data_IF_378676497319
#
_entry.id   IF_378676497319
#
_cell.length_a   1.000
_cell.length_b   1.000
_cell.length_c   1.000
_cell.angle_alpha   90.00
_cell.angle_beta   90.00
_cell.angle_gamma   90.00
#
_symmetry.space_group_name_H-M   'P 1'
#
loop_
_entity.id
_entity.type
_entity.pdbx_description
1 polymer ?
#
# COMPACT_ATOMS: atom_id res chain seq x y z
N UNK A 1 -11.21 21.34 65.45
CA UNK A 1 -10.91 22.46 64.88
C UNK A 1 -9.63 21.96 64.24
N UNK A 2 -7.92 21.66 64.89
CA UNK A 2 -7.00 21.48 64.39
C UNK A 2 -7.03 20.67 63.39
N UNK A 3 -7.78 19.74 62.77
CA UNK A 3 -8.12 18.48 61.81
C UNK A 3 -8.63 18.88 60.79
N UNK A 4 -9.67 20.23 60.70
CA UNK A 4 -10.30 21.08 60.03
C UNK A 4 -9.43 22.08 59.10
N UNK A 5 -8.61 22.83 59.86
CA UNK A 5 -7.55 24.14 59.13
C UNK A 5 -6.50 23.33 58.90
N UNK A 6 -5.76 22.16 59.05
CA UNK A 6 -5.12 20.89 58.26
C UNK A 6 -5.59 20.56 56.85
N UNK A 7 -6.85 20.35 56.98
CA UNK A 7 -7.67 19.78 55.88
C UNK A 7 -7.28 21.05 54.48
N UNK A 8 -8.05 22.19 55.17
CA UNK A 8 -8.37 23.81 54.17
C UNK A 8 -6.70 24.21 53.73
N UNK A 9 -5.80 23.76 54.67
CA UNK A 9 -4.33 24.16 54.26
C UNK A 9 -3.69 23.23 53.20
N UNK A 10 -4.14 21.91 53.19
CA UNK A 10 -3.83 20.50 52.29
C UNK A 10 -4.66 21.17 50.76
N UNK A 11 -5.84 21.28 50.99
CA UNK A 11 -6.87 21.52 49.86
C UNK A 11 -6.35 23.00 49.17
N UNK A 12 -5.68 23.70 49.93
CA UNK A 12 -5.00 25.46 49.52
C UNK A 12 -3.43 25.19 48.66
N UNK A 13 -3.06 24.13 49.49
CA UNK A 13 -1.78 23.74 49.04
C UNK A 13 -1.83 23.16 47.56
N UNK A 14 -2.54 21.84 47.92
CA UNK A 14 -3.10 21.36 46.55
C UNK A 14 -3.70 21.95 44.91
N UNK A 15 -4.83 23.03 45.39
CA UNK A 15 -4.96 24.06 44.32
C UNK A 15 -4.01 24.63 44.17
N UNK A 16 -2.59 25.08 44.49
CA UNK A 16 -1.40 26.10 44.14
C UNK A 16 -0.30 25.49 43.01
N UNK A 17 -0.98 24.00 42.84
CA UNK A 17 -0.24 23.72 41.74
C UNK A 17 -0.58 24.78 40.66
N UNK A 18 0.73 25.51 40.73
CA UNK A 18 0.42 27.18 39.45
C UNK A 18 0.44 26.60 38.16
N UNK A 19 -0.56 26.48 37.13
CA UNK A 19 -0.32 26.50 35.86
C UNK A 19 0.02 27.39 35.42
N UNK A 20 1.14 26.76 34.95
CA UNK A 20 2.25 27.72 34.04
C UNK A 20 2.13 27.61 32.95
N UNK A 21 1.62 28.54 32.26
CA UNK A 21 1.05 28.84 30.62
C UNK A 21 2.19 27.92 29.83
N UNK A 22 1.95 27.48 29.10
CA UNK A 22 3.10 26.59 28.10
C UNK A 22 3.80 27.86 26.86
N UNK A 23 4.38 28.34 27.18
CA UNK A 23 5.36 29.57 26.35
C UNK A 23 5.32 29.06 24.89
N UNK A 24 5.20 27.87 24.76
CA UNK A 24 5.65 27.10 23.22
C UNK A 24 3.59 27.42 22.51
N UNK A 25 2.66 27.47 23.58
CA UNK A 25 1.31 27.20 22.92
C UNK A 25 1.47 27.71 21.85
N UNK A 26 1.85 28.86 21.68
CA UNK A 26 1.49 30.22 20.69
C UNK A 26 1.78 29.92 19.64
N UNK A 27 3.41 29.68 19.79
CA UNK A 27 4.14 29.13 18.22
C UNK A 27 3.33 28.26 17.94
N UNK A 28 3.07 27.12 18.62
CA UNK A 28 2.36 25.42 18.10
C UNK A 28 1.28 25.94 17.32
N UNK A 29 0.60 27.15 17.90
CA UNK A 29 -0.55 27.41 17.51
C UNK A 29 -0.74 28.13 15.96
N UNK A 30 0.31 28.69 15.84
CA UNK A 30 0.62 29.63 14.75
C UNK A 30 0.71 28.22 13.81
N UNK A 31 1.50 27.43 13.90
CA UNK A 31 2.07 26.43 13.12
C UNK A 31 0.98 25.41 12.64
N UNK A 32 0.74 25.04 13.49
CA UNK A 32 -0.98 23.97 13.48
C UNK A 32 -1.86 24.77 12.18
N UNK A 33 -2.52 26.13 12.31
CA UNK A 33 -2.72 26.68 11.59
C UNK A 33 -2.42 26.88 9.73
N UNK A 34 -1.20 26.51 10.17
CA UNK A 34 -0.37 27.48 8.51
C UNK A 34 -0.83 26.04 8.21
N UNK A 35 -0.15 24.61 8.83
CA UNK A 35 -0.45 23.22 8.29
C UNK A 35 -1.91 22.77 7.86
N UNK A 36 -2.93 23.56 8.85
CA UNK A 36 -4.30 23.10 8.46
C UNK A 36 -4.46 24.20 7.04
N UNK A 37 -3.81 25.25 6.87
CA UNK A 37 -4.02 25.51 5.45
C UNK A 37 -3.15 25.30 4.35
N UNK A 38 -2.51 24.67 4.74
CA UNK A 38 -1.68 24.04 3.41
C UNK A 38 -2.42 22.53 3.10
N UNK A 39 -3.13 21.72 4.01
CA UNK A 39 -3.52 20.84 4.03
C UNK A 39 -4.92 21.08 3.14
N UNK A 40 -5.95 22.11 3.38
CA UNK A 40 -6.88 22.44 3.10
C UNK A 40 -7.16 22.74 1.57
N UNK A 41 -6.18 23.42 0.78
CA UNK A 41 -5.58 23.87 -0.05
C UNK A 41 -5.32 22.97 -1.05
N UNK A 42 -4.66 21.47 -1.01
CA UNK A 42 -4.37 20.79 -2.00
C UNK A 42 -5.47 19.45 -1.83
N UNK A 43 -7.03 19.74 -1.06
CA UNK A 43 -7.86 18.72 -1.22
C UNK A 43 -8.74 18.74 -2.08
N UNK A 44 -9.35 18.20 -2.63
CA UNK A 44 -10.87 18.26 -3.32
C UNK A 44 -12.11 19.16 -2.83
N UNK A 45 -12.73 19.51 -3.30
CA UNK A 45 -14.04 20.10 -2.35
C UNK A 45 -14.51 18.95 -2.04
N UNK A 46 -14.62 17.58 -2.41
CA UNK A 46 -15.41 16.28 -1.79
C UNK A 46 -14.54 15.87 -0.47
N UNK A 47 -13.30 16.41 -0.09
CA UNK A 47 -12.65 16.02 0.63
C UNK A 47 -12.55 16.50 1.60
N UNK A 48 -12.83 18.26 1.24
CA UNK A 48 -12.92 19.57 2.57
C UNK A 48 -14.32 19.02 3.25
N UNK A 49 -15.24 18.60 2.70
CA UNK A 49 -16.54 17.94 3.54
C UNK A 49 -15.71 17.24 4.50
N UNK A 50 -15.08 16.25 4.34
CA UNK A 50 -14.68 15.27 5.62
C UNK A 50 -14.04 15.46 6.92
N UNK A 51 -13.46 17.38 7.01
CA UNK A 51 -12.90 17.79 7.76
C UNK A 51 -13.75 18.75 8.24
N UNK A 52 -14.87 18.77 8.41
CA UNK A 52 -15.72 19.78 8.91
C UNK A 52 -15.75 19.51 10.73
N UNK A 53 -15.51 20.08 11.48
CA UNK A 53 -15.60 19.87 12.68
C UNK A 53 -14.59 20.08 13.54
N UNK A 54 -13.46 19.60 12.77
CA UNK A 54 -11.58 19.40 13.56
C UNK A 54 -10.93 20.85 13.33
N UNK A 55 -10.74 20.76 14.45
CA UNK A 55 -9.52 22.17 14.96
C UNK A 55 -8.46 22.14 14.96
N UNK A 56 -7.88 21.15 14.70
CA UNK A 56 -5.93 20.95 14.89
C UNK A 56 -5.65 20.32 13.22
N UNK A 57 -4.72 20.58 12.95
CA UNK A 57 -4.43 20.04 12.08
C UNK A 57 -3.74 18.23 11.74
N UNK A 58 -3.44 18.06 13.48
CA UNK A 58 -3.43 16.66 13.91
C UNK A 58 -4.70 15.70 13.29
N UNK A 59 -5.86 16.30 13.47
CA UNK A 59 -6.71 15.52 13.37
C UNK A 59 -7.49 15.47 12.24
N UNK A 60 -7.42 16.62 11.17
CA UNK A 60 -7.78 16.62 9.66
C UNK A 60 -6.98 15.89 9.59
N UNK A 61 -5.30 15.54 9.39
CA UNK A 61 -4.59 14.32 8.97
C UNK A 61 -4.95 13.70 9.63
N UNK A 62 -5.22 12.68 10.70
CA UNK A 62 -6.10 11.46 10.93
C UNK A 62 -7.48 11.18 10.75
N UNK A 63 -8.32 12.61 10.29
CA UNK A 63 -9.68 11.97 9.44
C UNK A 63 -9.38 12.06 8.04
N UNK A 64 -8.16 12.23 7.30
CA UNK A 64 -8.27 12.05 6.09
C UNK A 64 -7.46 10.47 5.87
N UNK A 65 -6.50 9.75 6.80
CA UNK A 65 -5.85 8.88 6.50
C UNK A 65 -6.87 8.08 7.11
N UNK A 66 -7.91 7.91 7.85
CA UNK A 66 -8.83 7.14 8.28
C UNK A 66 -10.19 7.14 7.06
N UNK A 67 -10.30 8.12 6.39
CA UNK A 67 -11.44 7.96 5.04
C UNK A 67 -10.55 7.30 4.17
N UNK A 68 -9.42 7.80 4.25
CA UNK A 68 -8.61 7.23 2.69
C UNK A 68 -7.66 5.72 2.91
N UNK A 69 -7.48 5.18 3.95
CA UNK A 69 -7.39 4.32 4.32
C UNK A 69 -7.98 2.83 4.45
N UNK A 70 -9.33 3.00 4.38
CA UNK A 70 -10.05 2.21 4.18
C UNK A 70 -10.23 1.54 2.58
N UNK A 71 -10.55 3.04 1.86
CA UNK A 71 -10.57 3.16 0.29
C UNK A 71 -9.45 2.39 -0.35
N UNK A 72 -8.25 2.60 0.18
CA UNK A 72 -6.64 2.18 -0.48
C UNK A 72 -6.87 0.48 0.15
N UNK A 73 -7.48 0.42 1.11
CA UNK A 73 -7.26 -1.12 0.94
C UNK A 73 -8.53 -2.08 0.15
N UNK A 74 -9.64 -1.15 0.00
CA UNK A 74 -10.55 -1.78 -0.76
C UNK A 74 -10.37 -1.94 -2.37
N UNK A 75 -9.41 -0.59 -2.50
CA UNK A 75 -8.80 -0.79 -3.95
C UNK A 75 -7.12 -2.06 -4.13
N UNK A 76 -6.47 -2.07 -2.86
CA UNK A 76 -5.55 -3.09 -2.89
C UNK A 76 -6.25 -4.04 -2.77
N UNK A 77 -7.45 -4.77 -2.48
CA UNK A 77 -7.63 -6.11 -2.55
C UNK A 77 -8.53 -6.04 -4.38
N UNK A 78 -9.14 -5.01 -4.53
CA UNK A 78 -10.18 -4.70 -6.17
C UNK A 78 -9.00 -4.99 -7.37
N UNK A 79 -7.67 -4.16 -6.81
CA UNK A 79 -6.80 -4.56 -7.95
C UNK A 79 -5.82 -6.08 -7.88
N UNK A 80 -5.14 -6.46 -6.50
CA UNK A 80 -5.57 -7.47 -6.19
C UNK A 80 -6.24 -8.67 -7.12
N UNK A 81 -6.83 -8.42 -7.12
CA UNK A 81 -8.48 -9.59 -7.32
C UNK A 81 -8.31 -9.66 -8.65
N UNK A 82 -8.43 -8.20 -9.70
CA UNK A 82 -8.47 -8.18 -11.09
C UNK A 82 -6.84 -8.12 -11.69
N UNK A 83 -5.87 -8.77 -11.13
CA UNK A 83 -4.62 -8.51 -11.30
C UNK A 83 -4.41 -10.49 -11.41
N UNK A 84 -5.16 -11.11 -10.51
CA UNK A 84 -4.87 -12.37 -10.55
C UNK A 84 -6.36 -13.06 -11.18
N UNK A 85 -7.19 -12.43 -11.73
CA UNK A 85 -8.58 -12.82 -12.38
C UNK A 85 -8.36 -12.83 -14.28
N UNK A 86 -7.16 -11.70 -14.52
CA UNK A 86 -7.42 -11.40 -15.80
C UNK A 86 -6.72 -12.39 -16.81
N UNK A 87 -7.67 -12.04 -17.83
CA UNK A 87 -7.64 -13.48 -18.76
C UNK A 87 -7.49 -12.82 -19.80
N UNK A 88 -6.74 -13.64 -20.92
CA UNK A 88 -6.26 -12.63 -22.23
C UNK A 88 -7.88 -12.73 -23.20
N UNK A 89 -8.68 -13.82 -23.22
CA UNK A 89 -9.89 -14.49 -23.81
C UNK A 89 -9.41 -13.93 -25.48
N UNK A 90 -10.46 -13.49 -26.07
CA UNK A 90 -10.27 -13.32 -27.85
C UNK A 90 -9.37 -12.09 -27.67
N UNK A 91 -8.95 -10.90 -26.55
CA UNK A 91 -8.32 -9.96 -26.82
C UNK A 91 -6.90 -9.94 -27.46
N UNK A 92 -5.91 -9.51 -28.37
CA UNK A 92 -4.70 -8.95 -28.76
C UNK A 92 -4.18 -9.36 -27.50
N UNK A 93 -3.07 -9.93 -27.64
CA UNK A 93 -1.79 -9.95 -26.42
C UNK A 93 -1.01 -8.71 -26.13
N UNK A 94 -1.02 -7.99 -27.09
CA UNK A 94 -0.75 -6.12 -26.36
C UNK A 94 -1.69 -5.42 -25.39
N UNK A 95 -2.51 -6.05 -25.46
CA UNK A 95 -3.89 -5.04 -25.10
C UNK A 95 -4.10 -6.21 -23.92
N UNK A 96 -4.08 -7.08 -23.69
CA UNK A 96 -3.82 -7.68 -22.76
C UNK A 96 -2.82 -7.85 -21.87
N UNK A 97 -1.44 -7.40 -22.10
CA UNK A 97 -0.03 -6.87 -21.41
C UNK A 97 -0.10 -5.14 -20.93
N UNK A 98 -0.62 -4.70 -21.92
CA UNK A 98 -1.16 -3.71 -21.24
C UNK A 98 -1.90 -3.65 -20.40
N UNK A 99 -2.86 -4.18 -19.98
CA UNK A 99 -3.90 -3.73 -18.97
C UNK A 99 -3.32 -4.91 -17.80
N UNK A 100 -2.64 -5.29 -17.75
CA UNK A 100 -2.02 -6.21 -16.94
C UNK A 100 -0.66 -5.27 -15.81
N UNK A 101 -0.25 -4.44 -17.53
CA UNK A 101 1.14 -3.53 -17.06
C UNK A 101 0.29 -2.42 -16.22
N UNK A 102 -1.05 -1.90 -16.68
CA UNK A 102 -1.30 -0.69 -15.99
C UNK A 102 -1.75 -0.92 -15.02
N UNK A 103 -2.34 -2.26 -13.73
CA UNK A 103 -2.78 -2.97 -12.57
C UNK A 103 -1.57 -2.76 -11.94
N UNK A 104 -0.86 -3.46 -12.17
CA UNK A 104 0.54 -3.22 -11.75
C UNK A 104 1.61 -1.62 -11.56
N UNK A 105 0.85 -1.07 -11.93
CA UNK A 105 1.38 0.21 -11.83
C UNK A 105 0.41 0.92 -10.99
N UNK A 106 -1.23 0.77 -11.08
CA UNK A 106 -1.83 0.69 -10.03
C UNK A 106 -1.78 0.39 -8.16
N UNK A 107 -1.20 -0.51 -8.83
CA UNK A 107 -0.67 -1.93 -7.09
C UNK A 107 0.65 -0.92 -6.71
N UNK A 108 1.47 -0.37 -7.35
CA UNK A 108 2.63 0.40 -7.23
C UNK A 108 2.06 1.89 -6.47
N UNK A 109 1.37 2.29 -7.44
CA UNK A 109 1.04 3.53 -6.94
C UNK A 109 -0.21 3.78 -5.38
N UNK A 110 -0.49 3.09 -5.15
CA UNK A 110 -0.99 2.83 -3.71
C UNK A 110 0.23 2.13 -2.94
N UNK A 111 1.20 2.13 -2.67
CA UNK A 111 2.09 1.82 -2.52
C UNK A 111 2.59 -0.10 -2.12
N UNK A 112 1.74 -0.71 -3.19
CA UNK A 112 1.87 -2.60 -2.98
C UNK A 112 2.31 -2.65 -4.54
N UNK A 113 3.66 -2.54 -4.64
CA UNK A 113 4.39 -3.21 -5.45
C UNK A 113 4.67 -4.64 -5.83
N UNK A 114 4.16 -4.98 -6.79
CA UNK A 114 4.16 -6.54 -6.98
C UNK A 114 5.93 -7.00 -7.09
N UNK A 115 6.37 -8.13 -6.03
CA UNK A 115 7.21 -8.28 -6.11
C UNK A 115 7.82 -9.00 -7.42
N UNK A 116 8.68 -8.62 -8.23
CA UNK A 116 9.26 -9.14 -9.34
C UNK A 116 8.91 -10.76 -9.58
N UNK A 117 8.90 -11.36 -9.13
CA UNK A 117 8.91 -13.12 -9.51
C UNK A 117 6.85 -13.46 -9.74
N UNK A 118 6.03 -12.74 -9.00
CA UNK A 118 4.70 -12.80 -8.89
C UNK A 118 4.46 -12.45 -10.19
N UNK A 119 4.50 -11.53 -10.77
CA UNK A 119 3.88 -11.17 -11.88
C UNK A 119 3.95 -11.62 -13.06
N UNK A 120 5.05 -12.19 -13.29
CA UNK A 120 5.46 -13.45 -14.19
C UNK A 120 4.69 -14.53 -14.23
N UNK A 121 4.34 -15.05 -13.24
CA UNK A 121 3.61 -16.44 -12.37
C UNK A 121 2.01 -15.92 -12.78
N UNK A 122 1.67 -14.92 -12.52
CA UNK A 122 0.39 -14.17 -12.94
C UNK A 122 -0.35 -14.09 -14.12
N UNK A 123 0.77 -13.84 -14.83
CA UNK A 123 0.60 -13.04 -16.18
C UNK A 123 0.57 -14.47 -17.20
N UNK A 124 1.36 -15.52 -16.84
CA UNK A 124 1.37 -17.20 -17.72
C UNK A 124 -0.06 -17.35 -17.41
N UNK A 125 -0.38 -17.27 -15.91
CA UNK A 125 -1.78 -18.34 -15.51
C UNK A 125 -2.68 -18.63 -16.73
N UNK A 126 -3.25 -17.36 -17.08
CA UNK A 126 -4.39 -16.81 -17.59
C UNK A 126 -4.15 -16.70 -19.43
N UNK A 127 -3.29 -17.00 -20.11
CA UNK A 127 -3.48 -16.96 -21.92
C UNK A 127 -4.29 -17.93 -22.40
N UNK A 128 -4.74 -18.89 -21.59
CA UNK A 128 -5.57 -19.72 -22.22
C UNK A 128 -4.95 -20.90 -22.93
N UNK A 129 -5.66 -22.29 -23.30
CA UNK A 129 -5.57 -23.22 -23.70
C UNK A 129 -4.35 -23.72 -24.77
N UNK A 130 -4.08 -22.19 -25.83
CA UNK A 130 -3.45 -21.90 -26.87
C UNK A 130 -2.08 -22.09 -26.69
N UNK A 131 -1.55 -21.25 -25.11
CA UNK A 131 -0.21 -20.76 -25.00
C UNK A 131 0.73 -22.36 -24.03
N UNK A 132 -0.46 -23.59 -23.42
CA UNK A 132 -0.11 -23.78 -22.74
C UNK A 132 1.81 -24.31 -22.98
N UNK A 133 1.80 -24.45 -24.18
CA UNK A 133 3.73 -25.22 -24.23
C UNK A 133 4.35 -23.65 -24.08
N UNK A 134 3.56 -22.68 -24.07
CA UNK A 134 5.20 -21.51 -24.07
C UNK A 134 4.79 -21.25 -22.43
N UNK A 135 3.46 -21.19 -21.62
CA UNK A 135 3.33 -21.42 -20.09
C UNK A 135 4.71 -22.30 -19.56
N UNK A 136 4.16 -23.52 -20.02
CA UNK A 136 5.40 -25.11 -20.01
C UNK A 136 6.75 -24.65 -19.56
N UNK A 137 6.87 -23.86 -20.40
CA UNK A 137 7.99 -23.72 -21.28
C UNK A 137 9.15 -22.43 -20.15
N UNK A 138 7.83 -21.69 -20.31
CA UNK A 138 8.21 -20.54 -18.71
C UNK A 138 8.34 -20.90 -17.54
N UNK A 139 7.66 -21.67 -17.21
CA UNK A 139 7.36 -21.41 -15.54
C UNK A 139 8.40 -22.80 -15.22
N UNK A 140 8.99 -23.92 -15.87
CA UNK A 140 9.80 -24.76 -16.18
C UNK A 140 10.90 -24.71 -17.06
N UNK A 141 11.54 -23.74 -17.11
CA UNK A 141 12.77 -23.57 -18.31
C UNK A 141 13.68 -24.95 -18.09
N UNK A 142 13.31 -25.68 -19.34
CA UNK A 142 14.41 -27.14 -19.62
C UNK A 142 15.97 -26.79 -18.84
N UNK A 143 16.04 -26.94 -17.86
CA UNK A 143 17.29 -27.12 -17.11
C UNK A 143 17.35 -28.36 -17.54
N UNK A 144 18.05 -29.21 -17.89
CA UNK A 144 19.04 -30.26 -18.57
C UNK A 144 19.93 -30.17 -17.59
N UNK A 145 20.05 -31.20 -16.40
CA UNK A 145 21.37 -31.21 -15.29
C UNK A 145 22.45 -31.56 -16.35
N UNK A 146 23.73 -30.79 -16.06
CA UNK A 146 24.82 -31.00 -17.35
C UNK A 146 25.24 -32.55 -17.45
N UNK A 147 25.21 -33.54 -16.55
CA UNK A 147 24.70 -34.77 -16.56
C UNK A 147 24.30 -35.31 -18.19
N UNK A 148 22.51 -35.30 -17.79
CA UNK A 148 21.58 -35.27 -18.32
C UNK A 148 22.33 -35.22 -20.03
N UNK A 149 22.75 -33.62 -20.32
CA UNK A 149 23.47 -33.47 -21.82
C UNK A 149 24.12 -34.04 -22.17
N UNK A 150 25.48 -34.47 -20.91
CA UNK A 150 26.33 -35.06 -21.51
C UNK A 150 26.30 -36.44 -22.03
N UNK A 151 25.28 -37.42 -21.14
CA UNK A 151 24.40 -38.47 -21.41
C UNK A 151 24.13 -38.39 -22.94
N UNK A 152 23.30 -37.64 -22.97
CA UNK A 152 22.30 -37.60 -24.22
C UNK A 152 23.11 -37.34 -25.01
N UNK A 153 23.96 -36.37 -25.32
CA UNK A 153 25.04 -36.26 -26.12
C UNK A 153 25.84 -37.33 -26.52
N UNK A 154 26.36 -38.06 -25.82
CA UNK A 154 27.47 -39.57 -26.06
C UNK A 154 26.25 -40.73 -26.90
N UNK A 155 24.83 -40.34 -26.13
CA UNK A 155 23.91 -41.31 -27.29
C UNK A 155 23.76 -40.78 -28.60
N UNK A 156 24.21 -39.62 -28.98
CA UNK A 156 23.95 -39.24 -30.07
C UNK A 156 25.07 -39.62 -30.54
N UNK A 157 26.25 -39.39 -30.54
CA UNK A 157 27.58 -39.68 -30.73
C UNK A 157 27.56 -41.12 -31.52
N UNK A 158 27.05 -41.86 -30.50
CA UNK A 158 26.98 -43.48 -30.92
C UNK A 158 26.05 -44.24 -31.93
N UNK A 159 25.16 -43.07 -31.87
CA UNK A 159 24.31 -43.34 -33.17
C UNK A 159 24.70 -42.69 -34.73
N UNK A 160 25.66 -41.88 -34.75
CA UNK A 160 26.45 -41.50 -35.82
C UNK A 160 27.35 -42.03 -36.13
N UNK A 161 27.92 -43.11 -35.60
CA UNK A 161 28.83 -44.18 -36.32
C UNK A 161 28.70 -45.25 -36.49
#
# INVERSE_FOLDING_TARGET
VAALTELIDYFSSFSSHKLVPNPQFTSWRKTDRLIKGWITNTLSESAIGLLVGFETSKDIWRALMNAFSRKSHEREFFLTHLVTSLKKNDDYVEDYIGKFKQICNDLSAIGKPVDEGAPVYWLLQELGEAYEVFIASMICPPTLPYEEVFSLFQSFDSRLK
#
